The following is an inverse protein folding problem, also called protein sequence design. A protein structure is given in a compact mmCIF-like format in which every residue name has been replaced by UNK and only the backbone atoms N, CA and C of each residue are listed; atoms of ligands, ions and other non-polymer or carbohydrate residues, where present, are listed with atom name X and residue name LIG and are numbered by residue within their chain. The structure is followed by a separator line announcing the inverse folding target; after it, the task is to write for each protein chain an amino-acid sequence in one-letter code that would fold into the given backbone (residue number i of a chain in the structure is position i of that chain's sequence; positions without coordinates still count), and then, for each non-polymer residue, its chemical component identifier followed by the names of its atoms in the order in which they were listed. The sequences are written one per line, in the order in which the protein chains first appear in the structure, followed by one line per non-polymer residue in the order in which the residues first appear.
data_IF_460977508664
#
_entry.id   IF_460977508664
#
_cell.length_a   1.000
_cell.length_b   1.000
_cell.length_c   1.000
_cell.angle_alpha   90.00
_cell.angle_beta   90.00
_cell.angle_gamma   90.00
#
_symmetry.space_group_name_H-M   'P 1'
#
loop_
_entity.id
_entity.type
_entity.pdbx_description
1 polymer ?
#
# COMPACT_ATOMS: atom_id res chain seq x y z
N UNK A 1 8.61 -30.96 -6.71
CA UNK A 1 7.87 -30.31 -7.19
C UNK A 1 7.21 -29.31 -6.81
N UNK A 2 7.62 -28.85 -5.64
CA UNK A 2 6.72 -27.22 -5.27
C UNK A 2 7.18 -26.42 -5.59
N UNK A 3 8.20 -26.17 -5.20
CA UNK A 3 9.20 -24.75 -6.06
C UNK A 3 8.77 -24.23 -7.28
N UNK A 4 8.90 -25.16 -8.63
CA UNK A 4 8.33 -24.62 -9.91
C UNK A 4 6.72 -24.50 -10.14
N UNK A 5 5.83 -24.81 -8.93
CA UNK A 5 4.61 -24.17 -8.81
C UNK A 5 4.32 -23.16 -8.09
N UNK A 6 5.23 -22.31 -6.99
CA UNK A 6 5.42 -21.24 -6.20
C UNK A 6 6.08 -20.29 -7.73
N UNK A 7 7.06 -20.57 -8.41
CA UNK A 7 7.33 -19.28 -9.34
C UNK A 7 6.52 -19.30 -10.34
N UNK A 8 5.27 -20.60 -10.71
CA UNK A 8 4.52 -20.51 -11.73
C UNK A 8 3.44 -19.75 -11.49
N UNK A 9 3.24 -19.29 -10.12
CA UNK A 9 1.98 -18.80 -9.51
C UNK A 9 2.88 -17.43 -9.45
N UNK A 10 3.73 -16.90 -9.13
CA UNK A 10 4.30 -15.37 -9.17
C UNK A 10 4.32 -14.87 -10.41
N UNK A 11 4.84 -15.68 -11.24
CA UNK A 11 5.01 -14.80 -12.75
C UNK A 11 3.52 -14.54 -13.24
N UNK A 12 2.50 -15.44 -12.61
CA UNK A 12 1.01 -15.34 -13.41
C UNK A 12 0.77 -14.11 -12.21
N UNK A 13 0.88 -13.43 -11.36
CA UNK A 13 0.55 -12.79 -10.24
C UNK A 13 1.39 -11.43 -11.38
N UNK A 14 2.37 -11.56 -11.38
CA UNK A 14 3.12 -10.61 -11.95
C UNK A 14 2.18 -10.09 -13.68
N UNK A 15 2.53 -11.00 -14.26
CA UNK A 15 1.69 -10.64 -15.73
C UNK A 15 0.16 -9.94 -15.40
N UNK A 16 -0.55 -10.41 -14.42
CA UNK A 16 -1.77 -9.97 -14.21
C UNK A 16 -1.51 -8.24 -13.76
N UNK A 17 -0.72 -8.58 -12.46
CA UNK A 17 -0.37 -7.22 -11.79
C UNK A 17 -0.22 -6.17 -13.24
N UNK A 18 0.47 -6.25 -14.13
CA UNK A 18 1.11 -5.42 -15.25
C UNK A 18 -0.45 -4.80 -16.05
N UNK A 19 -0.93 -5.70 -16.12
CA UNK A 19 -2.74 -5.23 -16.75
C UNK A 19 -4.03 -4.56 -15.96
N UNK A 20 -3.23 -4.37 -14.64
CA UNK A 20 -4.09 -3.31 -13.73
C UNK A 20 -3.78 -2.18 -13.59
N UNK A 21 -4.95 -1.21 -14.06
CA UNK A 21 -4.30 0.56 -14.34
C UNK A 21 -3.69 0.96 -12.92
N UNK A 22 -3.06 1.79 -13.19
CA UNK A 22 -2.40 2.45 -11.53
C UNK A 22 -3.80 3.09 -10.89
N UNK A 23 -4.31 3.72 -11.42
CA UNK A 23 -5.80 4.18 -10.66
C UNK A 23 -6.35 3.21 -9.25
N UNK A 24 -6.81 2.21 -9.97
CA UNK A 24 -7.24 0.75 -9.43
C UNK A 24 -6.13 0.29 -8.53
N UNK A 25 -4.54 0.52 -8.33
CA UNK A 25 -4.13 -0.08 -7.56
C UNK A 25 -3.69 1.35 -6.32
N UNK A 26 -3.60 2.46 -6.65
CA UNK A 26 -3.86 3.86 -5.65
C UNK A 26 -4.99 3.48 -5.05
N UNK A 27 -6.46 3.13 -5.27
CA UNK A 27 -7.85 2.90 -4.71
C UNK A 27 -7.36 1.75 -4.10
N UNK A 28 -6.65 0.80 -4.16
CA UNK A 28 -6.43 -0.36 -2.98
C UNK A 28 -5.19 -0.07 -2.35
N UNK A 29 -4.44 1.22 -2.45
CA UNK A 29 -3.30 1.63 -1.54
C UNK A 29 -4.49 2.00 -0.49
N UNK A 30 -5.15 3.01 -1.12
CA UNK A 30 -6.06 3.88 0.21
C UNK A 30 -6.81 3.20 0.58
N UNK A 31 -7.56 2.26 0.48
CA UNK A 31 -7.90 0.98 0.91
C UNK A 31 -7.62 0.54 2.04
N UNK A 32 -6.24 -0.56 1.82
CA UNK A 32 -5.34 -0.67 2.83
C UNK A 32 -4.93 0.01 4.09
N UNK A 33 -4.89 1.71 3.51
CA UNK A 33 -4.26 2.08 4.12
C UNK A 33 -5.09 2.71 5.48
N UNK A 34 -6.41 3.07 4.53
CA UNK A 34 -7.64 2.94 5.70
C UNK A 34 -7.72 1.73 6.90
N UNK A 35 -7.89 0.95 6.42
CA UNK A 35 -8.45 -0.75 6.92
C UNK A 35 -6.84 -0.53 7.90
N UNK A 36 -5.65 -0.78 7.71
CA UNK A 36 -4.64 -1.16 8.90
C UNK A 36 -4.73 0.26 9.84
N UNK A 37 -4.71 1.29 9.26
CA UNK A 37 -4.54 2.44 10.31
C UNK A 37 -5.94 1.94 11.15
N UNK A 38 -6.79 1.60 10.96
CA UNK A 38 -8.40 1.88 11.63
C UNK A 38 -8.18 0.37 13.04
N UNK A 39 -7.04 -0.64 12.63
CA UNK A 39 -6.92 -1.79 13.74
C UNK A 39 -6.15 -1.04 15.15
N UNK A 40 -6.41 -1.24 15.64
CA UNK A 40 -5.59 -0.30 17.31
C UNK A 40 -4.26 -1.16 17.36
N UNK A 41 -3.81 -2.14 16.96
CA UNK A 41 -2.77 -3.19 17.30
C UNK A 41 -1.36 -2.31 16.23
N UNK A 42 -2.48 -2.28 15.14
CA UNK A 42 -1.39 -1.48 13.82
C UNK A 42 -1.15 -0.16 13.93
N UNK A 43 -2.24 0.24 13.62
CA UNK A 43 -2.65 1.93 13.53
C UNK A 43 -1.80 2.60 15.43
N UNK A 44 -1.58 2.05 16.03
CA UNK A 44 -0.86 2.59 17.00
C UNK A 44 -0.03 3.20 16.66
N UNK A 45 0.79 2.68 16.20
CA UNK A 45 2.29 2.71 15.95
C UNK A 45 2.48 2.93 14.37
N UNK A 46 2.49 4.92 14.10
CA UNK A 46 2.26 5.02 12.59
C UNK A 46 3.07 5.09 11.78
N UNK A 47 4.74 4.94 12.35
CA UNK A 47 5.74 4.59 11.95
C UNK A 47 5.52 2.98 10.60
N UNK A 48 4.99 2.03 11.87
CA UNK A 48 4.71 0.66 11.42
C UNK A 48 3.52 0.93 10.19
N UNK A 49 2.61 1.87 10.23
CA UNK A 49 1.40 1.86 9.51
C UNK A 49 2.32 2.42 8.37
N UNK A 50 2.92 3.13 7.75
CA UNK A 50 3.30 3.98 7.19
C UNK A 50 4.09 2.98 6.10
N UNK A 51 5.47 1.96 7.14
CA UNK A 51 6.49 1.14 6.51
C UNK A 51 5.56 0.22 5.73
N UNK A 52 4.59 -0.52 6.22
CA UNK A 52 3.66 -1.53 6.03
C UNK A 52 2.61 -1.44 4.33
N UNK A 53 2.64 0.62 4.60
CA UNK A 53 2.16 0.88 3.72
C UNK A 53 2.84 1.08 2.37
N UNK A 54 4.23 1.26 2.95
CA UNK A 54 5.50 1.54 1.32
C UNK A 54 5.36 -0.15 0.87
N UNK A 55 5.31 -1.20 1.72
CA UNK A 55 5.85 -2.50 1.26
C UNK A 55 4.87 -2.90 -0.09
N UNK A 56 2.97 -2.38 1.13
CA UNK A 56 2.32 -3.32 -0.28
C UNK A 56 2.62 -1.97 -1.54
N UNK A 57 2.31 -0.97 -1.74
CA UNK A 57 2.52 -0.07 -2.55
C UNK A 57 3.43 -1.00 -3.49
N UNK A 58 4.84 -1.37 -3.35
CA UNK A 58 5.49 -2.05 -3.74
C UNK A 58 5.39 -3.88 -4.55
N UNK A 59 4.50 -3.92 -3.77
CA UNK A 59 4.04 -5.41 -3.88
C UNK A 59 2.72 -5.46 -5.06
N UNK A 60 2.33 -4.36 -5.34
CA UNK A 60 0.90 -4.27 -6.23
C UNK A 60 1.81 -3.59 -7.43
N UNK A 61 3.03 -3.73 -7.44
CA UNK A 61 3.72 -2.78 -8.77
C UNK A 61 3.51 -1.41 -8.88
N UNK A 62 3.48 -0.74 -7.59
CA UNK A 62 3.41 0.43 -7.87
C UNK A 62 4.88 1.01 -7.33
N UNK A 63 5.71 2.04 -8.24
CA UNK A 63 7.18 2.13 -7.99
C UNK A 63 7.34 3.12 -6.81
N UNK A 64 6.25 3.92 -6.55
CA UNK A 64 6.20 4.73 -5.20
C UNK A 64 4.96 4.63 -4.54
N UNK A 65 4.60 4.77 -3.11
CA UNK A 65 3.73 5.06 -1.88
C UNK A 65 2.46 6.56 -2.81
N UNK A 66 1.25 5.82 -3.15
CA UNK A 66 0.20 7.20 -3.81
C UNK A 66 0.50 8.35 -2.93
N UNK A 67 -0.03 9.49 -3.34
CA UNK A 67 -0.34 10.30 -2.47
C UNK A 67 -1.73 10.62 -1.66
N UNK A 68 -1.39 10.51 -0.43
CA UNK A 68 -2.64 10.88 0.84
C UNK A 68 -3.24 12.66 0.58
N UNK A 69 -4.41 12.63 0.82
CA UNK A 69 -5.23 13.82 0.59
C UNK A 69 -4.92 14.39 1.96
N UNK A 70 -4.80 15.68 2.13
CA UNK A 70 -3.88 16.67 3.54
C UNK A 70 -5.03 16.41 4.73
N UNK A 71 -6.51 16.37 4.24
CA UNK A 71 -7.68 16.39 5.00
C UNK A 71 -7.57 14.80 5.67
N UNK A 72 -7.56 13.91 4.80
CA UNK A 72 -7.58 12.38 5.11
C UNK A 72 -6.10 11.97 5.68
N UNK A 73 -5.49 12.39 5.41
CA UNK A 73 -4.34 12.61 6.26
C UNK A 73 -3.86 12.90 7.94
N UNK A 74 -4.68 14.00 8.06
CA UNK A 74 -4.64 14.61 9.16
C UNK A 74 -5.51 13.79 10.39
N UNK A 75 -6.82 13.43 9.60
CA UNK A 75 -7.80 12.08 10.09
C UNK A 75 -7.75 10.69 10.32
N UNK A 76 -6.68 10.60 9.88
CA UNK A 76 -5.89 9.13 10.12
C UNK A 76 -4.80 9.27 11.20
N UNK A 77 -4.24 10.63 11.28
CA UNK A 77 -3.25 10.67 12.31
C UNK A 77 -1.71 10.66 11.61
N UNK A 78 -2.10 10.33 9.95
CA UNK A 78 -0.81 10.22 9.38
C UNK A 78 -0.28 11.36 9.17
N UNK A 79 -0.42 12.75 9.39
CA UNK A 79 0.34 13.84 8.98
C UNK A 79 1.54 14.24 9.60
N UNK A 80 3.00 14.54 8.63
CA UNK A 80 3.95 14.33 8.94
C UNK A 80 4.69 13.14 9.16
N UNK A 81 4.22 11.90 9.01
CA UNK A 81 4.81 10.78 9.27
C UNK A 81 5.91 10.51 7.98
N UNK A 82 6.90 9.89 8.16
CA UNK A 82 7.92 9.61 7.37
C UNK A 82 7.21 8.02 6.43
N UNK A 83 7.51 8.48 5.18
CA UNK A 83 6.98 7.43 4.59
C UNK A 83 5.42 7.54 3.82
N UNK A 84 4.94 7.89 4.75
CA UNK A 84 3.52 8.53 3.85
C UNK A 84 3.25 10.55 3.15
N UNK A 85 3.38 10.32 1.47
CA UNK A 85 3.70 10.91 0.64
C UNK A 85 1.94 12.17 0.67
N UNK A 86 1.95 13.24 0.75
CA UNK A 86 0.85 14.26 1.76
C UNK A 86 0.58 15.07 -0.10
N UNK A 87 -0.53 15.43 -0.51
CA UNK A 87 -0.79 16.06 -1.96
C UNK A 87 -1.15 17.40 -1.17
N UNK A 88 -0.56 18.96 -1.08
CA UNK A 88 -1.16 20.11 -0.78
C UNK A 88 -2.49 20.10 -1.11
#
# INVERSE_FOLDING_TARGET
MVFKAVTRIHSKIEGSMEKIDSDIKEAAYHAWLGYYNSIREIGREKTNVAELASRFSESIGLQRPPFVFRKTAMKMGLKDILGIRIRR
#
